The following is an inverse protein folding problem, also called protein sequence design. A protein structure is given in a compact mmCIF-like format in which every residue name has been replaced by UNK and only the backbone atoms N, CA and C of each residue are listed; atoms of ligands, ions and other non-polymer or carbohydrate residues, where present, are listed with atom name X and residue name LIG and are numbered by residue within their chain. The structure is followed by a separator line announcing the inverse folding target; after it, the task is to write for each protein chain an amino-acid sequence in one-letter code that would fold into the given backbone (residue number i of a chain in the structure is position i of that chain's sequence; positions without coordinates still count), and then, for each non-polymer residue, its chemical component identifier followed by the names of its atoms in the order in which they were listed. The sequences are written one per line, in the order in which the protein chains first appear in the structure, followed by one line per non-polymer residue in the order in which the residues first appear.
data_IF_576901876919
#
_entry.id   IF_576901876919
#
_cell.length_a   1.000
_cell.length_b   1.000
_cell.length_c   1.000
_cell.angle_alpha   90.00
_cell.angle_beta   90.00
_cell.angle_gamma   90.00
#
_symmetry.space_group_name_H-M   'P 1'
#
loop_
_entity.id
_entity.type
_entity.pdbx_description
1 polymer ?
#
# COMPACT_ATOMS: atom_id res chain seq x y z
N UNK A 1 -4.49 -10.44 -10.85
CA UNK A 1 -3.73 -9.09 -11.23
C UNK A 1 -2.04 -8.97 -11.53
N UNK A 2 -1.95 -8.32 -12.71
CA UNK A 2 -0.63 -7.92 -13.23
C UNK A 2 -0.02 -6.66 -12.32
N UNK A 3 0.95 -6.62 -11.41
CA UNK A 3 1.10 -5.33 -11.22
C UNK A 3 2.48 -4.18 -11.88
N UNK A 4 3.36 -5.23 -12.41
CA UNK A 4 4.30 -5.06 -13.13
C UNK A 4 4.60 -6.59 -14.04
N UNK A 5 5.61 -6.70 -14.99
CA UNK A 5 6.16 -7.30 -15.88
C UNK A 5 6.48 -8.97 -15.37
N UNK A 6 6.99 -8.75 -14.22
CA UNK A 6 7.52 -9.31 -12.98
C UNK A 6 6.92 -9.73 -12.01
N UNK A 7 5.73 -8.76 -11.20
CA UNK A 7 4.91 -8.92 -9.70
C UNK A 7 3.80 -9.09 -10.11
N UNK A 8 3.39 -10.49 -9.45
CA UNK A 8 1.60 -10.93 -9.97
C UNK A 8 1.03 -10.59 -8.47
N UNK A 9 0.03 -10.07 -8.45
CA UNK A 9 -0.74 -10.03 -6.98
C UNK A 9 -2.11 -11.42 -7.35
N UNK A 10 -2.36 -12.09 -6.60
CA UNK A 10 -3.55 -12.81 -6.94
C UNK A 10 -4.19 -13.24 -5.06
N UNK A 11 -5.44 -13.43 -5.62
CA UNK A 11 -6.28 -13.05 -4.23
C UNK A 11 -5.84 -15.01 -3.19
N UNK A 12 -6.10 -15.18 -2.34
CA UNK A 12 -5.95 -16.42 -1.97
C UNK A 12 -7.38 -17.17 -1.85
N UNK A 13 -7.69 -17.82 -2.10
CA UNK A 13 -9.55 -18.80 -1.39
C UNK A 13 -9.21 -19.00 -0.19
N UNK A 14 -8.32 -18.76 0.93
CA UNK A 14 -7.82 -18.62 2.03
C UNK A 14 -8.70 -17.69 2.77
N UNK A 15 -8.97 -17.89 3.87
CA UNK A 15 -9.53 -17.21 5.00
C UNK A 15 -8.74 -16.99 6.17
N UNK A 16 -8.05 -16.60 7.01
CA UNK A 16 -7.68 -16.58 8.11
C UNK A 16 -7.91 -16.09 9.39
N UNK A 17 -8.41 -16.26 10.54
CA UNK A 17 -9.19 -15.87 11.72
C UNK A 17 -7.61 -15.21 12.47
N UNK A 18 -7.99 -13.90 12.98
CA UNK A 18 -6.99 -12.84 13.01
C UNK A 18 -7.43 -12.44 14.90
N UNK A 19 -6.78 -12.58 15.68
CA UNK A 19 -7.02 -12.12 16.85
C UNK A 19 -5.42 -10.87 17.27
N UNK A 20 -5.59 -9.76 17.77
CA UNK A 20 -4.64 -8.83 17.54
C UNK A 20 -5.38 -7.51 17.99
N UNK A 21 -3.93 -6.59 18.00
CA UNK A 21 -4.20 -5.05 18.34
C UNK A 21 -4.94 -4.45 16.71
N UNK A 22 -6.26 -3.67 16.42
CA UNK A 22 -6.34 -3.45 15.48
C UNK A 22 -5.54 -1.74 14.83
N UNK A 23 -5.85 -0.89 14.23
CA UNK A 23 -5.25 0.31 13.45
C UNK A 23 -5.52 1.14 15.24
N UNK A 24 -6.82 1.56 15.40
CA UNK A 24 -7.35 2.29 17.09
C UNK A 24 -6.44 1.91 18.11
N UNK A 25 -5.94 0.53 18.28
CA UNK A 25 -4.91 0.28 19.53
C UNK A 25 -6.30 -0.95 20.00
N UNK A 26 -7.63 -1.21 19.33
CA UNK A 26 -8.29 -1.72 20.33
C UNK A 26 -7.71 -3.25 19.86
N UNK A 27 -7.85 -4.62 21.09
CA UNK A 27 -7.55 -5.80 20.84
C UNK A 27 -9.08 -6.67 20.30
N UNK A 28 -8.85 -6.85 18.70
CA UNK A 28 -10.06 -7.70 18.46
C UNK A 28 -10.37 -8.92 17.75
N UNK A 29 -10.98 -9.28 17.61
CA UNK A 29 -11.07 -10.85 16.77
C UNK A 29 -11.25 -10.04 14.99
N UNK A 30 -10.93 -10.83 13.90
CA UNK A 30 -11.16 -10.49 12.79
C UNK A 30 -10.76 -11.71 11.59
N UNK A 31 -11.25 -11.58 10.47
CA UNK A 31 -11.03 -12.59 9.24
C UNK A 31 -9.96 -11.68 8.17
N UNK A 32 -8.57 -12.14 7.98
CA UNK A 32 -7.75 -11.65 6.99
C UNK A 32 -8.36 -12.89 5.86
N UNK A 33 -8.35 -11.95 4.68
CA UNK A 33 -8.49 -12.57 3.51
C UNK A 33 -6.84 -12.48 2.83
N UNK A 34 -6.09 -13.37 2.85
CA UNK A 34 -5.05 -13.29 1.92
C UNK A 34 -5.01 -13.07 0.73
N UNK A 35 -3.97 -12.15 0.42
CA UNK A 35 -3.47 -12.08 -0.78
C UNK A 35 -1.99 -12.81 -0.90
N UNK A 36 -1.29 -13.15 -2.12
CA UNK A 36 -0.28 -13.42 -2.30
C UNK A 36 0.63 -12.72 -3.67
N UNK A 37 1.88 -12.00 -3.32
CA UNK A 37 2.87 -11.39 -3.98
C UNK A 37 3.68 -12.23 -4.55
N UNK A 38 4.13 -12.72 -6.09
CA UNK A 38 4.09 -13.69 -6.54
C UNK A 38 5.80 -13.03 -7.13
N UNK A 39 6.53 -12.94 -7.42
CA UNK A 39 7.87 -12.74 -7.79
C UNK A 39 8.46 -14.25 -8.48
N UNK A 40 9.12 -14.22 -9.37
CA UNK A 40 9.57 -15.65 -10.06
C UNK A 40 11.08 -16.28 -9.43
N UNK A 41 11.33 -16.94 -8.83
CA UNK A 41 12.35 -17.29 -8.25
C UNK A 41 12.49 -16.45 -6.66
N UNK A 42 11.86 -15.81 -6.16
CA UNK A 42 11.83 -15.29 -4.69
C UNK A 42 10.90 -16.09 -3.65
N UNK A 43 11.24 -16.13 -2.85
CA UNK A 43 9.96 -16.20 -1.45
C UNK A 43 8.54 -15.87 -1.68
N UNK A 44 7.55 -16.54 -1.97
CA UNK A 44 6.25 -15.82 -1.79
C UNK A 44 6.13 -14.24 -0.87
N UNK A 45 5.29 -13.15 -0.83
CA UNK A 45 4.85 -12.93 0.15
C UNK A 45 3.45 -12.81 0.19
N UNK A 46 3.03 -12.40 1.28
CA UNK A 46 1.25 -13.01 1.80
C UNK A 46 0.84 -11.48 2.54
N UNK A 47 0.20 -10.59 1.87
CA UNK A 47 -0.54 -9.79 2.25
C UNK A 47 -1.96 -9.95 2.91
N UNK A 48 -1.94 -9.65 4.00
CA UNK A 48 -3.30 -9.74 4.95
C UNK A 48 -4.24 -8.35 4.83
N UNK A 49 -5.44 -8.36 4.08
CA UNK A 49 -6.86 -7.67 4.15
C UNK A 49 -7.67 -7.98 5.37
N UNK A 50 -7.65 -7.29 6.78
CA UNK A 50 -7.56 -7.84 7.93
C UNK A 50 -8.83 -6.82 7.88
N UNK A 51 -10.23 -7.82 8.18
CA UNK A 51 -11.64 -7.43 8.71
C UNK A 51 -11.46 -7.36 10.07
N UNK A 52 -12.10 -6.12 10.81
CA UNK A 52 -11.96 -6.45 12.47
C UNK A 52 -13.08 -6.59 12.73
N UNK A 53 -14.06 -7.03 14.05
CA UNK A 53 -15.21 -7.15 14.25
C UNK A 53 -15.74 -6.03 14.67
N UNK A 54 -14.95 -5.12 14.99
CA UNK A 54 -14.93 -3.70 15.79
C UNK A 54 -15.62 -2.90 14.32
N UNK A 55 -15.48 -3.28 12.93
CA UNK A 55 -15.16 -2.22 11.84
C UNK A 55 -14.36 -1.96 10.97
N UNK A 56 -13.38 -1.85 11.76
CA UNK A 56 -12.14 -1.96 11.60
C UNK A 56 -11.75 -2.67 9.97
N UNK A 57 -10.82 -1.91 9.65
CA UNK A 57 -10.20 -2.68 8.14
C UNK A 57 -8.40 -2.10 7.74
N UNK A 58 -7.69 -2.84 7.92
CA UNK A 58 -6.32 -2.95 7.73
C UNK A 58 -5.53 -3.91 6.73
N UNK A 59 -4.41 -3.12 6.07
CA UNK A 59 -3.32 -4.09 5.28
C UNK A 59 -2.41 -4.33 5.60
N UNK A 60 -1.65 -5.47 5.84
CA UNK A 60 -0.38 -6.08 6.05
C UNK A 60 0.14 -6.84 5.69
N UNK A 61 1.30 -6.78 5.29
CA UNK A 61 2.56 -7.72 5.06
C UNK A 61 2.78 -8.44 5.83
N UNK A 62 2.11 -9.76 5.73
CA UNK A 62 1.97 -10.93 7.23
C UNK A 62 3.23 -11.29 7.56
N UNK A 63 3.97 -11.63 8.48
CA UNK A 63 4.93 -12.33 8.71
C UNK A 63 4.38 -13.85 9.27
N UNK A 64 5.59 -14.59 8.39
CA UNK A 64 4.61 -15.79 8.96
C UNK A 64 5.55 -16.51 10.13
N UNK A 65 5.24 -17.76 10.13
CA UNK A 65 5.98 -18.33 11.93
C UNK A 65 7.97 -18.34 11.85
N UNK A 66 8.00 -18.76 10.26
CA UNK A 66 9.09 -19.23 10.02
C UNK A 66 9.74 -18.14 8.81
N UNK A 67 10.21 -16.51 8.88
CA UNK A 67 10.35 -16.21 7.82
C UNK A 67 11.30 -16.86 7.22
N UNK A 68 11.36 -16.97 5.57
CA UNK A 68 12.70 -17.45 4.66
C UNK A 68 13.33 -16.42 4.42
N UNK A 69 14.75 -17.37 4.26
CA UNK A 69 15.73 -16.06 3.85
C UNK A 69 15.19 -15.56 2.75
N UNK A 70 15.86 -13.93 2.92
CA UNK A 70 15.35 -12.43 2.70
C UNK A 70 16.39 -11.53 2.87
N UNK A 71 16.57 -10.81 2.31
CA UNK A 71 17.05 -9.45 2.48
C UNK A 71 16.26 -8.77 3.79
N UNK A 72 17.90 -8.10 4.96
CA UNK A 72 16.74 -7.51 6.45
C UNK A 72 16.07 -6.56 5.85
N UNK A 73 16.13 -5.60 4.92
CA UNK A 73 15.23 -4.46 4.60
C UNK A 73 13.57 -4.96 4.59
N UNK A 74 13.36 -6.17 4.08
CA UNK A 74 12.40 -7.29 3.44
C UNK A 74 11.89 -7.69 4.73
N UNK A 75 12.73 -8.44 5.38
CA UNK A 75 12.26 -9.14 6.26
C UNK A 75 11.58 -8.13 7.87
N UNK A 76 12.59 -7.56 7.70
CA UNK A 76 11.89 -6.10 8.73
C UNK A 76 10.95 -5.10 8.41
N UNK A 77 9.90 -5.17 7.10
CA UNK A 77 8.64 -4.92 6.92
C UNK A 77 7.45 -5.75 7.23
N UNK A 78 7.83 -7.09 7.63
CA UNK A 78 6.52 -7.84 8.21
C UNK A 78 6.27 -7.49 9.22
N UNK A 79 5.00 -7.45 9.55
CA UNK A 79 4.18 -6.89 10.46
C UNK A 79 4.19 -5.29 10.58
N UNK A 80 4.45 -4.93 10.12
CA UNK A 80 4.96 -3.64 10.23
C UNK A 80 3.80 -2.74 9.13
N UNK A 81 4.08 -1.21 9.24
CA UNK A 81 3.72 -0.14 8.38
C UNK A 81 2.36 -0.67 7.59
N UNK A 82 1.49 -1.46 8.76
CA UNK A 82 0.39 -1.36 8.25
C UNK A 82 -0.20 -0.30 7.98
N UNK A 83 -1.32 -0.26 7.08
CA UNK A 83 -2.31 0.61 6.55
C UNK A 83 -4.21 0.51 6.94
N UNK A 84 -4.43 1.53 7.65
CA UNK A 84 -5.86 1.54 7.99
C UNK A 84 -6.87 2.16 6.78
N UNK A 85 -7.54 0.87 6.76
CA UNK A 85 -9.04 1.85 5.45
C UNK A 85 -9.73 2.33 6.51
N UNK A 86 -10.24 3.32 6.36
CA UNK A 86 -11.28 4.51 6.60
C UNK A 86 -12.46 4.51 5.65
N UNK A 87 -13.25 4.87 6.40
CA UNK A 87 -14.86 5.30 5.58
C UNK A 87 -15.02 6.64 5.45
N UNK A 88 -15.23 7.19 4.44
CA UNK A 88 -15.03 8.79 4.28
C UNK A 88 -16.58 9.22 5.01
N UNK A 89 -16.63 9.69 5.98
CA UNK A 89 -17.99 10.59 6.05
C UNK A 89 -19.23 10.98 5.76
N UNK A 90 -18.75 12.05 4.36
CA UNK A 90 -19.32 12.53 3.32
C UNK A 90 -19.60 11.99 2.10
N UNK A 91 -18.70 10.43 2.18
CA UNK A 91 -18.54 10.48 0.77
C UNK A 91 -19.29 8.32 0.49
N UNK A 92 -20.41 8.59 0.62
CA UNK A 92 -21.31 7.13 0.94
C UNK A 92 -20.88 6.29 0.15
N UNK A 93 -20.81 5.09 0.25
CA UNK A 93 -20.21 4.08 -0.06
C UNK A 93 -18.69 4.17 -0.65
N UNK A 94 -17.55 5.46 -0.19
CA UNK A 94 -16.25 5.29 -0.62
C UNK A 94 -15.29 4.97 0.61
N UNK A 95 -14.27 4.21 0.78
CA UNK A 95 -13.43 3.91 1.47
C UNK A 95 -11.81 4.97 1.59
N UNK A 96 -11.12 5.08 2.38
CA UNK A 96 -10.12 5.92 1.91
C UNK A 96 -8.74 5.26 2.77
N UNK A 97 -7.78 5.37 1.90
CA UNK A 97 -6.27 4.83 2.33
C UNK A 97 -5.29 5.69 1.96
N UNK A 98 -4.59 6.03 2.91
CA UNK A 98 -3.35 6.98 3.05
C UNK A 98 -2.61 5.95 2.21
N UNK A 99 -1.66 6.74 1.02
CA UNK A 99 -1.00 6.60 0.37
C UNK A 99 0.82 7.08 0.80
N UNK A 100 0.69 6.31 2.11
CA UNK A 100 2.23 7.07 3.15
C UNK A 100 3.07 6.00 2.36
N UNK A 101 4.12 6.02 2.03
CA UNK A 101 5.08 5.54 1.59
C UNK A 101 6.34 4.94 2.17
N UNK A 102 6.96 3.76 1.80
CA UNK A 102 7.71 3.40 2.41
C UNK A 102 9.30 3.93 1.38
N UNK A 103 10.27 4.19 2.39
CA UNK A 103 11.34 4.97 1.59
C UNK A 103 12.74 4.08 2.22
N UNK A 104 13.21 3.09 1.69
CA UNK A 104 14.43 2.47 1.98
C UNK A 104 15.33 3.61 1.93
N UNK A 105 16.32 3.14 2.82
CA UNK A 105 17.63 4.15 3.00
C UNK A 105 18.91 3.00 3.27
N UNK A 106 19.68 3.91 2.22
CA UNK A 106 21.22 3.37 2.21
C UNK A 106 21.26 3.22 3.43
N UNK A 107 22.57 2.05 3.76
CA UNK A 107 23.28 1.56 5.04
C UNK A 107 22.13 1.05 6.08
N UNK A 108 20.93 1.24 5.86
CA UNK A 108 19.96 0.87 7.22
C UNK A 108 18.95 -0.41 7.00
N UNK A 109 19.22 -1.26 7.59
CA UNK A 109 18.32 -2.24 7.63
C UNK A 109 16.57 -1.98 7.54
N UNK A 110 16.59 -0.65 8.45
CA UNK A 110 15.20 -0.22 8.38
C UNK A 110 14.99 1.07 7.41
N UNK A 111 13.56 0.40 6.51
CA UNK A 111 13.16 1.38 5.69
C UNK A 111 12.36 2.95 6.79
N UNK A 112 12.70 3.79 6.02
CA UNK A 112 12.36 5.31 6.17
C UNK A 112 10.67 5.09 6.24
N UNK A 113 9.98 5.84 6.70
CA UNK A 113 8.65 6.08 5.85
C UNK A 113 8.01 7.39 5.71
N UNK A 114 7.66 7.94 4.86
CA UNK A 114 7.11 9.54 4.70
C UNK A 114 5.85 9.71 4.07
N UNK A 115 5.04 10.36 4.96
CA UNK A 115 3.70 11.00 5.10
C UNK A 115 3.40 11.90 4.10
N UNK A 116 4.26 12.90 3.67
CA UNK A 116 4.18 14.01 2.82
C UNK A 116 5.29 13.88 1.76
N UNK A 117 4.77 14.30 0.75
CA UNK A 117 5.40 13.81 -0.55
C UNK A 117 4.79 14.92 -1.56
N UNK A 118 5.84 15.58 -2.20
CA UNK A 118 4.89 16.22 -3.94
C UNK A 118 4.30 14.93 -4.76
N UNK A 119 3.27 15.45 -5.36
CA UNK A 119 2.55 14.53 -6.53
C UNK A 119 3.94 13.78 -7.09
N UNK A 120 4.65 14.56 -7.91
CA UNK A 120 5.94 14.09 -8.93
C UNK A 120 6.88 12.99 -7.65
N UNK A 121 7.04 13.54 -6.63
CA UNK A 121 7.87 12.28 -5.73
C UNK A 121 6.90 10.89 -4.87
N UNK A 122 5.97 11.05 -5.06
CA UNK A 122 5.17 10.04 -4.61
C UNK A 122 5.00 9.18 -6.12
N UNK A 123 4.87 9.78 -7.19
CA UNK A 123 4.83 9.40 -8.86
C UNK A 123 6.22 8.56 -9.33
N UNK A 124 7.56 9.33 -8.93
CA UNK A 124 8.72 8.83 -9.02
C UNK A 124 9.09 7.15 -7.67
N UNK A 125 8.48 7.06 -6.88
CA UNK A 125 8.72 6.24 -5.70
C UNK A 125 8.22 4.70 -6.26
N UNK A 126 6.15 5.57 -5.94
CA UNK A 126 5.99 4.10 -6.29
C UNK A 126 5.50 3.92 -7.77
N UNK A 127 5.82 4.72 -8.69
CA UNK A 127 6.39 4.63 -10.45
C UNK A 127 4.55 4.98 -10.69
N UNK A 128 4.51 6.26 -11.66
CA UNK A 128 4.09 6.80 -12.46
C UNK A 128 2.62 5.91 -12.87
N UNK A 129 3.37 4.86 -13.98
CA UNK A 129 2.22 4.02 -14.60
C UNK A 129 1.46 3.24 -14.17
N UNK A 130 2.53 2.91 -12.69
CA UNK A 130 1.63 1.84 -11.83
C UNK A 130 0.00 2.99 -11.00
N UNK A 131 0.31 4.38 -10.72
CA UNK A 131 -0.59 5.46 -10.12
C UNK A 131 -1.82 5.40 -10.96
N UNK A 132 -1.44 5.78 -12.36
CA UNK A 132 -2.61 6.09 -13.33
C UNK A 132 -3.27 4.79 -13.88
N UNK A 133 -2.49 3.25 -13.42
CA UNK A 133 -3.35 2.50 -13.46
C UNK A 133 -4.26 2.04 -12.45
N UNK A 134 -4.01 2.33 -11.24
CA UNK A 134 -4.37 2.12 -10.32
C UNK A 134 -5.44 3.34 -9.90
N UNK A 135 -5.37 4.80 -10.62
CA UNK A 135 -6.76 5.36 -10.61
C UNK A 135 -7.34 5.39 -11.74
N UNK A 136 -7.25 4.92 -12.73
CA UNK A 136 -8.23 4.44 -13.98
C UNK A 136 -9.21 3.38 -13.67
N UNK A 137 -9.30 3.05 -12.47
CA UNK A 137 -9.77 2.07 -11.50
C UNK A 137 -11.26 2.49 -11.45
N UNK A 138 -12.82 2.02 -12.08
CA UNK A 138 -14.12 2.64 -11.75
C UNK A 138 -14.01 3.13 -10.31
N UNK A 139 -14.46 4.56 -9.86
CA UNK A 139 -14.26 5.27 -8.58
C UNK A 139 -13.51 5.31 -7.79
N UNK A 140 -12.12 4.96 -7.98
CA UNK A 140 -10.99 5.29 -7.75
C UNK A 140 -10.31 6.49 -7.81
N UNK A 141 -9.47 7.53 -6.62
CA UNK A 141 -8.83 8.89 -7.12
C UNK A 141 -8.08 8.62 -6.24
N UNK A 142 -6.92 9.49 -6.56
CA UNK A 142 -5.74 9.80 -5.52
C UNK A 142 -5.99 11.63 -5.56
N UNK A 143 -6.15 11.80 -4.04
CA UNK A 143 -6.76 13.34 -4.24
C UNK A 143 -5.65 13.81 -2.51
N UNK A 144 -5.69 14.92 -2.32
CA UNK A 144 -4.80 15.11 -1.13
C UNK A 144 -6.03 14.77 -0.26
N UNK A 145 -5.70 13.92 1.36
CA UNK A 145 -6.27 13.58 2.36
C UNK A 145 -7.27 14.68 2.91
N UNK A 146 -6.49 15.75 2.96
CA UNK A 146 -7.17 16.88 4.36
C UNK A 146 -7.18 17.95 3.03
N UNK A 147 -8.62 18.50 3.17
CA UNK A 147 -9.21 19.15 2.25
C UNK A 147 -8.57 20.79 3.04
N UNK A 148 -8.32 21.43 2.14
CA UNK A 148 -7.74 22.93 2.54
C UNK A 148 -7.29 23.41 1.14
N UNK A 149 -7.61 24.92 1.34
CA UNK A 149 -7.64 25.75 0.04
C UNK A 149 -6.65 26.18 -0.90
N UNK A 150 -5.57 25.69 -0.06
CA UNK A 150 -4.05 25.95 -0.23
C UNK A 150 -2.99 24.63 -1.03
N UNK A 151 -4.03 23.93 -1.05
CA UNK A 151 -3.61 22.49 -1.52
C UNK A 151 -3.46 22.32 -2.97
N UNK A 152 -2.20 21.87 -3.48
CA UNK A 152 -2.02 21.90 -5.10
C UNK A 152 -2.86 20.16 -5.27
N UNK A 153 -4.08 20.27 -6.65
CA UNK A 153 -4.48 19.13 -6.87
C UNK A 153 -3.63 17.78 -7.09
N UNK A 154 -4.32 16.88 -7.16
CA UNK A 154 -3.25 15.89 -7.49
C UNK A 154 -3.37 15.18 -8.93
N UNK A 155 -2.86 15.98 -9.55
CA UNK A 155 -2.62 15.78 -11.05
C UNK A 155 -1.66 14.71 -11.76
N UNK A 156 -1.72 13.74 -12.14
CA UNK A 156 -0.65 12.46 -12.82
C UNK A 156 -0.48 12.74 -13.85
N UNK A 157 -1.29 13.37 -14.61
CA UNK A 157 -0.81 13.96 -15.52
C UNK A 157 0.55 15.14 -15.90
N UNK A 158 0.75 16.00 -15.28
CA UNK A 158 1.23 16.89 -14.23
C UNK A 158 1.14 17.04 -13.11
N UNK A 159 2.59 15.78 -12.47
CA UNK A 159 2.72 15.96 -11.48
C UNK A 159 3.76 17.00 -10.59
N UNK A 160 2.91 17.96 -9.54
CA UNK A 160 3.54 19.40 -9.12
C UNK A 160 4.80 18.46 -8.50
N UNK A 161 5.87 19.37 -8.00
CA UNK A 161 6.82 18.98 -7.60
C UNK A 161 7.25 20.08 -6.52
N UNK A 162 6.60 21.00 -6.13
CA UNK A 162 6.74 22.28 -5.21
C UNK A 162 6.07 21.99 -3.97
N UNK A 163 4.91 21.24 -3.56
CA UNK A 163 4.83 21.47 -2.41
C UNK A 163 4.19 19.87 -1.62
N UNK A 164 4.72 19.33 -1.02
CA UNK A 164 4.33 18.33 -0.12
C UNK A 164 2.92 18.31 0.43
N UNK A 165 2.34 17.17 0.26
CA UNK A 165 0.95 16.91 0.63
C UNK A 165 0.85 15.13 1.58
N UNK A 166 -0.05 15.45 2.22
CA UNK A 166 -0.89 14.09 2.08
C UNK A 166 -1.26 13.33 1.14
N UNK A 167 -0.73 12.17 0.58
CA UNK A 167 -2.19 11.71 -0.55
C UNK A 167 -2.54 10.66 0.41
N UNK A 168 -4.05 10.52 -0.45
CA UNK A 168 -4.99 9.50 -0.15
C UNK A 168 -5.96 9.26 -1.54
N UNK A 169 -5.89 7.82 -1.25
CA UNK A 169 -6.59 6.71 -2.35
C UNK A 169 -7.95 6.09 -1.54
N UNK A 170 -9.29 6.84 -2.81
CA UNK A 170 -10.25 6.55 -2.54
C UNK A 170 -10.78 5.47 -3.28
N UNK A 171 -11.96 4.72 -2.69
CA UNK A 171 -11.83 3.62 -3.51
C UNK A 171 -13.73 3.31 -3.02
N UNK A 172 -14.32 2.49 -3.91
CA UNK A 172 -15.58 2.10 -3.42
C UNK A 172 -15.41 0.86 -2.31
N UNK A 173 -16.45 0.88 -1.49
CA UNK A 173 -16.33 0.09 -0.39
C UNK A 173 -16.38 -1.42 -0.97
N UNK A 174 -17.31 -1.87 -1.97
CA UNK A 174 -16.83 -3.19 -2.67
C UNK A 174 -15.70 -3.59 -3.48
N UNK A 175 -14.91 -2.51 -3.40
CA UNK A 175 -13.38 -2.91 -3.54
C UNK A 175 -12.21 -3.86 -2.99
N UNK A 176 -12.30 -4.99 -3.36
CA UNK A 176 -11.61 -5.71 -2.70
C UNK A 176 -9.82 -5.35 -2.48
N UNK A 177 -10.04 -4.71 -4.45
CA UNK A 177 -8.52 -4.73 -4.93
C UNK A 177 -8.00 -3.57 -4.82
N UNK A 178 -8.06 -2.66 -5.20
CA UNK A 178 -7.39 -1.55 -4.84
C UNK A 178 -6.80 -1.23 -3.93
N UNK A 179 -7.40 -1.23 -2.67
CA UNK A 179 -6.72 -1.25 -1.43
C UNK A 179 -5.11 -2.11 -1.55
N UNK A 180 -5.69 -3.07 -2.02
CA UNK A 180 -4.34 -4.91 -1.61
C UNK A 180 -3.35 -3.89 -2.79
N UNK A 181 -3.46 -3.76 -3.52
CA UNK A 181 -2.72 -2.73 -5.00
C UNK A 181 -1.83 -1.83 -4.53
N UNK A 182 -2.88 -1.11 -3.42
CA UNK A 182 -2.02 0.36 -3.07
C UNK A 182 -1.43 -0.08 -2.32
N UNK A 183 -1.53 -0.55 -1.32
CA UNK A 183 -0.42 -0.96 -0.49
C UNK A 183 1.01 -1.65 -0.89
N UNK A 184 0.86 -3.01 -1.79
CA UNK A 184 1.56 -3.43 -2.52
C UNK A 184 2.35 -2.19 -3.02
N UNK A 185 2.01 -0.93 -3.90
CA UNK A 185 2.82 -0.14 -4.71
C UNK A 185 3.28 1.32 -3.58
N UNK A 186 2.79 1.31 -2.20
CA UNK A 186 3.45 2.30 -1.17
C UNK A 186 4.22 1.53 -0.51
N UNK A 187 4.08 0.44 -0.58
CA UNK A 187 4.84 0.28 1.08
C UNK A 187 5.84 -1.23 0.59
N UNK A 188 5.18 -2.25 -0.35
CA UNK A 188 6.04 -3.92 -0.05
C UNK A 188 7.08 -2.94 -1.65
N UNK A 189 6.77 -2.37 -3.17
CA UNK A 189 7.55 -2.44 -3.84
C UNK A 189 8.98 -1.12 -4.18
N UNK A 190 8.23 -0.45 -3.05
CA UNK A 190 9.92 0.53 -2.97
C UNK A 190 10.51 -0.32 -2.03
N UNK A 191 10.76 -1.13 -1.30
CA UNK A 191 11.58 -2.35 -0.97
C UNK A 191 11.86 -3.75 -1.37
N UNK A 192 11.01 -3.70 -2.07
CA UNK A 192 11.57 -5.04 -3.55
C UNK A 192 12.77 -3.64 -3.91
N UNK A 193 12.31 -3.30 -4.44
CA UNK A 193 13.28 -2.58 -5.53
C UNK A 193 14.51 -2.15 -5.18
N UNK A 194 14.83 -1.51 -3.92
CA UNK A 194 15.68 -1.48 -3.18
C UNK A 194 16.44 -2.77 -2.78
N UNK A 195 15.84 -4.03 -2.79
CA UNK A 195 17.09 -5.07 -2.78
C UNK A 195 17.01 -5.78 -3.80
N UNK A 196 17.25 -4.79 -5.06
CA UNK A 196 17.29 -5.81 -6.39
C UNK A 196 16.33 -6.69 -6.71
N UNK A 197 15.11 -7.16 -6.50
CA UNK A 197 14.18 -8.27 -6.74
C UNK A 197 13.12 -7.72 -7.60
N UNK A 198 13.28 -6.13 -7.65
CA UNK A 198 12.29 -5.77 -8.86
C UNK A 198 13.24 -4.42 -9.72
N UNK A 199 13.34 -4.00 -10.74
CA UNK A 199 13.87 -3.14 -11.57
C UNK A 199 13.75 -1.34 -10.84
N UNK A 200 14.35 -0.46 -10.70
CA UNK A 200 14.13 0.55 -10.94
C UNK A 200 12.56 1.26 -11.35
N UNK A 201 11.99 2.00 -10.77
CA UNK A 201 10.91 2.41 -11.60
C UNK A 201 11.54 3.26 -12.46
N UNK A 202 10.90 2.71 -14.12
CA UNK A 202 11.18 3.49 -15.13
C UNK A 202 11.31 5.36 -14.27
N UNK A 203 12.23 6.20 -14.92
CA UNK A 203 12.14 7.53 -15.17
C UNK A 203 11.46 8.04 -16.06
N UNK A 204 10.55 8.93 -15.67
CA UNK A 204 10.11 9.93 -16.66
C UNK A 204 10.31 10.40 -17.85
#
# INVERSE_FOLDING_TARGET
MRLTDQLTLRRSGTRATRHGATCSGSTENGTAVEWRLVLPGRPQLTLHDTRWDNGERDLVLHQPSVVPEMPALLANLHGRRRAGIEAVPAGRGRLRLMAWTVIPRTGSDRAGFKKSLTTAQLATQCGLSLLRTLTSRPGVTLEPAFDREDLPLVDLEHPQDVKPLQHALYFPVDDDETPVMAYAITRVMPTLRAVDWLPPSPAF
#
